data_IF_597737062243
#
_entry.id   IF_597737062243
#
_cell.length_a   1.000
_cell.length_b   1.000
_cell.length_c   1.000
_cell.angle_alpha   90.00
_cell.angle_beta   90.00
_cell.angle_gamma   90.00
#
_symmetry.space_group_name_H-M   'P 1'
#
loop_
_entity.id
_entity.type
_entity.pdbx_description
1 polymer ?
#
# COMPACT_ATOMS: atom_id res chain seq x y z
N UNK A 1 20.22 10.73 -10.30
CA UNK A 1 19.00 10.41 -10.34
C UNK A 1 17.70 10.59 -9.79
N UNK A 2 16.59 11.62 -9.71
CA UNK A 2 15.83 11.10 -9.21
C UNK A 2 14.75 10.01 -9.52
N UNK A 3 14.71 8.89 -8.72
CA UNK A 3 13.51 8.05 -9.61
C UNK A 3 12.06 8.55 -9.08
N UNK A 4 11.19 9.01 -9.77
CA UNK A 4 10.34 9.71 -9.43
C UNK A 4 9.28 8.20 -9.43
N UNK A 5 8.25 8.37 -9.01
CA UNK A 5 7.21 7.83 -9.15
C UNK A 5 6.34 7.82 -10.59
N UNK A 6 6.06 6.36 -10.90
CA UNK A 6 5.23 6.92 -12.17
C UNK A 6 3.94 6.81 -11.73
N UNK A 7 2.97 7.69 -13.00
CA UNK A 7 2.00 8.45 -12.00
C UNK A 7 1.00 7.58 -12.94
N UNK A 8 1.01 6.49 -13.46
CA UNK A 8 0.05 5.44 -14.51
C UNK A 8 0.73 3.62 -13.27
N UNK A 9 0.96 3.63 -12.32
CA UNK A 9 1.82 2.33 -11.55
C UNK A 9 1.11 2.98 -10.34
N UNK A 10 0.70 1.22 -9.38
CA UNK A 10 0.07 1.15 -8.12
C UNK A 10 1.46 0.54 -7.66
N UNK A 11 1.55 0.92 -6.28
CA UNK A 11 3.04 0.70 -5.82
C UNK A 11 2.32 -0.65 -3.99
N UNK A 12 3.02 -1.43 -3.77
CA UNK A 12 2.99 -1.75 -2.22
C UNK A 12 3.87 -1.50 -1.71
N UNK A 13 3.45 -0.63 -0.26
CA UNK A 13 3.87 -0.58 0.30
C UNK A 13 4.63 -1.01 1.79
N UNK A 14 5.49 -1.80 2.55
CA UNK A 14 6.12 -2.80 3.36
C UNK A 14 7.33 -1.69 3.89
N UNK A 15 7.39 -2.29 5.08
CA UNK A 15 8.64 -1.83 6.00
C UNK A 15 9.29 -2.87 6.11
N UNK A 16 11.04 -2.51 6.48
CA UNK A 16 11.90 -3.40 7.07
C UNK A 16 11.26 -4.06 8.06
N UNK A 17 11.01 -3.84 9.05
CA UNK A 17 10.44 -4.24 10.63
C UNK A 17 9.09 -5.30 10.48
N UNK A 18 8.56 -4.94 9.54
CA UNK A 18 7.98 -6.43 9.43
C UNK A 18 8.08 -7.38 8.23
N UNK A 19 9.11 -7.01 7.54
CA UNK A 19 9.69 -7.72 6.62
C UNK A 19 8.77 -7.84 5.01
N UNK A 20 9.32 -7.44 3.71
CA UNK A 20 8.67 -7.39 2.56
C UNK A 20 7.23 -8.23 2.32
N UNK A 21 7.28 -9.04 3.24
CA UNK A 21 5.83 -10.46 3.15
C UNK A 21 4.73 -9.85 4.17
N UNK A 22 4.49 -8.18 3.97
CA UNK A 22 3.65 -8.05 4.63
C UNK A 22 3.62 -6.41 4.05
N UNK A 23 2.47 -5.83 3.11
CA UNK A 23 2.16 -4.64 2.92
C UNK A 23 0.87 -4.07 3.27
N UNK A 24 1.45 -2.50 2.93
CA UNK A 24 0.37 -1.64 3.67
C UNK A 24 -1.25 -2.29 2.81
N UNK A 25 -2.32 -2.10 3.93
CA UNK A 25 -3.15 -2.05 3.22
C UNK A 25 -4.74 -1.35 4.09
N UNK A 26 -5.82 -0.92 3.50
CA UNK A 26 -6.96 -0.44 3.83
C UNK A 26 -7.21 -1.65 4.78
N UNK A 27 -8.16 -1.78 5.70
CA UNK A 27 -9.25 -2.81 6.53
C UNK A 27 -10.36 -2.50 5.89
N UNK A 28 -10.88 -3.74 5.31
CA UNK A 28 -12.44 -3.36 4.41
C UNK A 28 -13.09 -4.02 5.55
N UNK A 29 -13.58 -2.77 6.48
CA UNK A 29 -14.63 -3.41 7.87
C UNK A 29 -16.13 -3.08 6.90
N UNK A 30 -16.36 -2.74 5.67
CA UNK A 30 -17.84 -1.85 5.16
C UNK A 30 -18.00 -0.89 5.81
N UNK A 31 -17.33 0.13 6.86
CA UNK A 31 -17.58 1.19 7.29
C UNK A 31 -17.01 2.21 7.06
N UNK A 32 -15.63 2.83 7.40
CA UNK A 32 -15.33 4.07 7.32
C UNK A 32 -13.68 3.81 5.91
N UNK A 33 -13.15 2.89 5.83
CA UNK A 33 -11.98 2.46 5.04
C UNK A 33 -10.82 3.67 5.81
N UNK A 34 -11.03 3.70 6.90
CA UNK A 34 -9.92 4.49 7.04
C UNK A 34 -9.08 3.73 8.45
N UNK A 35 -8.88 3.16 8.28
CA UNK A 35 -7.60 2.02 9.25
C UNK A 35 -6.70 1.11 8.14
N UNK A 36 -5.31 1.43 8.59
CA UNK A 36 -4.50 1.18 7.95
C UNK A 36 -3.86 -0.26 8.95
N UNK A 37 -3.69 -1.04 8.50
CA UNK A 37 -2.93 -2.42 8.79
C UNK A 37 -1.65 -2.84 7.61
N UNK A 38 -0.57 -3.21 8.46
CA UNK A 38 0.34 -4.28 7.68
C UNK A 38 -0.03 -5.58 7.88
N UNK A 39 -0.65 -6.01 6.61
CA UNK A 39 -1.35 -7.37 6.34
C UNK A 39 -0.51 -8.20 5.61
N UNK A 40 -0.48 -9.49 5.70
CA UNK A 40 -0.09 -10.60 4.54
C UNK A 40 -0.22 -10.05 2.87
N UNK A 41 0.87 -10.01 2.02
CA UNK A 41 0.93 -9.43 1.19
C UNK A 41 0.06 -10.74 -0.17
N UNK A 42 -1.15 -10.04 -0.43
CA UNK A 42 -1.83 -10.78 -1.68
C UNK A 42 -2.14 -10.07 -2.85
N UNK A 43 -3.18 -10.50 -3.66
CA UNK A 43 -3.22 -9.61 -4.69
C UNK A 43 -4.82 -8.98 -4.52
N UNK A 44 -5.05 -8.23 -3.41
CA UNK A 44 -5.72 -7.34 -3.19
C UNK A 44 -5.45 -5.75 -3.41
N UNK A 45 -6.91 -5.00 -4.10
CA UNK A 45 -6.34 -3.98 -4.75
C UNK A 45 -6.33 -2.75 -3.34
N UNK A 46 -6.89 -3.31 -1.78
CA UNK A 46 -5.89 -1.94 -0.65
C UNK A 46 -5.37 -1.99 -0.36
N UNK A 47 -4.11 -3.41 -1.22
CA UNK A 47 -2.74 -2.84 -0.50
C UNK A 47 -2.42 -2.10 -2.17
N UNK A 48 -2.45 -1.50 -2.90
CA UNK A 48 -1.94 -0.86 -3.87
C UNK A 48 -2.51 0.69 -3.82
N UNK A 49 -1.10 1.18 -3.98
CA UNK A 49 -0.96 2.71 -3.46
C UNK A 49 -0.73 3.44 -4.88
N UNK A 50 -1.36 4.15 -5.37
CA UNK A 50 -1.05 5.49 -5.91
C UNK A 50 -0.27 6.78 -5.28
N UNK A 51 1.06 7.00 -5.61
CA UNK A 51 1.47 8.11 -4.73
C UNK A 51 1.92 9.01 -6.15
N UNK A 52 1.20 9.85 -5.79
CA UNK A 52 1.23 11.56 -5.81
C UNK A 52 1.45 12.47 -5.36
N UNK A 53 2.17 13.96 -6.24
CA UNK A 53 2.66 15.03 -5.51
C UNK A 53 1.59 15.75 -4.99
N UNK A 54 1.43 16.48 -3.87
CA UNK A 54 0.22 17.12 -3.09
C UNK A 54 0.57 18.78 -3.62
#
# INVERSE_FOLDING_TARGET
EEQDFDPNSYYRLATEWQSPNKSLGVVSDGKNNNQLILAETDNYSEQHWKITRV
#
